data_IF_403312505581
#
_entry.id   IF_403312505581
#
_cell.length_a   1.000
_cell.length_b   1.000
_cell.length_c   1.000
_cell.angle_alpha   90.00
_cell.angle_beta   90.00
_cell.angle_gamma   90.00
#
_symmetry.space_group_name_H-M   'P 1'
#
loop_
_entity.id
_entity.type
_entity.pdbx_description
1 polymer ?
#
# COMPACT_ATOMS: atom_id res chain seq x y z
N UNK A 1 15.53 28.15 -21.38
CA UNK A 1 16.13 27.13 -20.40
C UNK A 1 15.09 25.91 -20.74
N UNK A 2 16.29 24.87 -20.83
CA UNK A 2 16.05 23.67 -21.16
C UNK A 2 15.37 23.32 -20.13
N UNK A 3 13.94 22.52 -18.99
CA UNK A 3 13.55 21.69 -18.44
C UNK A 3 14.13 20.31 -18.31
N UNK A 4 15.20 19.55 -18.05
CA UNK A 4 15.38 18.31 -18.00
C UNK A 4 14.52 17.51 -17.01
N UNK A 5 13.09 17.09 -17.79
CA UNK A 5 12.37 16.53 -16.70
C UNK A 5 13.43 15.14 -16.89
N UNK A 6 13.21 14.79 -15.98
CA UNK A 6 13.77 12.97 -14.84
C UNK A 6 12.50 12.36 -15.33
N UNK A 7 12.58 11.45 -16.59
CA UNK A 7 11.90 10.40 -16.73
C UNK A 7 12.81 9.23 -15.63
N UNK A 8 12.16 9.00 -14.31
CA UNK A 8 12.67 8.01 -13.92
C UNK A 8 12.36 6.85 -14.77
N UNK A 9 13.25 6.02 -15.49
CA UNK A 9 12.69 4.81 -15.92
C UNK A 9 12.04 3.56 -15.13
N UNK A 10 10.79 3.73 -14.60
CA UNK A 10 10.40 2.59 -14.28
C UNK A 10 10.74 1.31 -14.17
N UNK A 11 11.56 0.62 -13.51
CA UNK A 11 12.28 -0.32 -13.52
C UNK A 11 10.94 -1.90 -13.27
N UNK A 12 10.28 -2.57 -13.69
CA UNK A 12 9.04 -3.24 -14.11
C UNK A 12 9.08 -4.36 -12.50
N UNK A 13 10.34 -3.90 -12.05
CA UNK A 13 9.93 -4.91 -10.16
C UNK A 13 10.30 -4.29 -9.02
N UNK A 14 9.73 -3.14 -9.32
CA UNK A 14 9.69 -2.31 -8.36
C UNK A 14 8.57 -1.70 -7.16
N UNK A 15 8.61 -2.61 -6.37
CA UNK A 15 7.39 -3.15 -5.25
C UNK A 15 6.98 -1.43 -4.81
N UNK A 16 5.62 -1.44 -5.24
CA UNK A 16 4.98 0.23 -4.88
C UNK A 16 4.95 0.20 -3.54
N UNK A 17 5.86 1.40 -3.22
CA UNK A 17 6.22 1.60 -1.55
C UNK A 17 4.80 1.69 -0.71
N UNK A 18 4.06 2.34 -1.65
CA UNK A 18 2.27 2.76 -1.29
C UNK A 18 1.91 1.54 -0.60
N UNK A 19 2.02 0.37 -1.53
CA UNK A 19 0.93 -0.61 -1.06
C UNK A 19 1.68 -1.48 0.23
N UNK A 20 3.03 -1.40 0.16
CA UNK A 20 3.78 -2.27 1.64
C UNK A 20 2.92 -0.60 2.60
N UNK A 21 3.11 0.35 2.55
CA UNK A 21 2.26 1.26 3.58
C UNK A 21 0.84 0.91 4.16
N UNK A 22 0.49 0.53 3.41
CA UNK A 22 -0.97 -0.24 3.04
C UNK A 22 -1.06 -1.49 3.68
N UNK A 23 0.11 -2.22 3.20
CA UNK A 23 0.05 -3.99 3.72
C UNK A 23 0.13 -3.56 5.40
N UNK A 24 1.23 -3.16 5.72
CA UNK A 24 1.34 -2.61 6.74
C UNK A 24 0.46 -2.10 8.01
N UNK A 25 -0.09 -1.23 7.52
CA UNK A 25 -1.27 -0.33 8.43
C UNK A 25 -2.57 -1.34 8.36
N UNK A 26 -2.93 -1.99 7.21
CA UNK A 26 -4.23 -3.19 7.48
C UNK A 26 -3.87 -4.34 8.15
N UNK A 27 -2.44 -5.12 8.57
CA UNK A 27 -1.66 -6.17 9.04
C UNK A 27 -1.63 -5.78 11.15
N UNK A 28 -1.23 -4.47 11.22
CA UNK A 28 -1.04 -4.19 12.10
C UNK A 28 -2.75 -3.07 12.60
N UNK A 29 -3.65 -3.68 11.92
CA UNK A 29 -5.02 -3.00 12.16
C UNK A 29 -4.92 -1.41 12.91
N UNK A 30 -4.20 -1.00 11.63
CA UNK A 30 -3.88 0.83 12.08
C UNK A 30 -5.39 1.39 11.21
N UNK A 31 -6.02 2.27 12.22
CA UNK A 31 -7.27 2.87 11.73
C UNK A 31 -6.77 3.33 10.51
N UNK A 32 -7.67 3.63 9.37
CA UNK A 32 -7.62 4.22 8.45
C UNK A 32 -8.50 3.73 7.23
N UNK A 33 -8.79 4.55 5.86
CA UNK A 33 -9.40 4.16 4.88
C UNK A 33 -7.90 3.78 3.57
N UNK A 34 -8.07 2.79 2.94
CA UNK A 34 -7.24 2.90 2.10
C UNK A 34 -7.76 2.24 1.21
N UNK A 35 -7.15 2.50 -0.59
CA UNK A 35 -7.70 2.27 -1.81
C UNK A 35 -6.48 2.60 -2.35
N UNK A 36 -6.58 0.89 -2.94
CA UNK A 36 -5.20 0.89 -4.39
C UNK A 36 -5.90 0.82 -5.93
N UNK A 37 -5.15 0.86 -6.64
CA UNK A 37 -5.77 0.51 -8.18
C UNK A 37 -4.29 0.44 -9.36
N UNK A 38 -3.62 -0.36 -9.20
CA UNK A 38 -2.27 -0.26 -10.37
C UNK A 38 -1.53 0.44 -9.30
N UNK A 39 -1.04 1.41 -10.19
CA UNK A 39 0.34 2.87 -9.46
C UNK A 39 -0.91 3.51 -8.53
N UNK A 40 -2.04 4.03 -8.79
CA UNK A 40 -2.36 4.97 -7.64
C UNK A 40 -2.89 3.86 -6.74
N UNK A 41 -2.31 5.36 -5.12
CA UNK A 41 -2.68 4.52 -4.35
C UNK A 41 -2.93 5.50 -3.41
N UNK A 42 -4.11 5.90 -2.78
CA UNK A 42 -4.59 6.52 -1.30
C UNK A 42 -4.70 5.94 -0.51
N UNK A 43 -4.48 6.57 0.88
CA UNK A 43 -4.86 6.58 2.24
C UNK A 43 -4.91 7.77 3.09
N UNK A 44 -6.59 7.78 3.92
CA UNK A 44 -6.25 8.44 5.29
C UNK A 44 -6.07 7.97 6.18
N UNK A 45 -6.11 8.55 7.35
CA UNK A 45 -5.00 7.47 8.25
C UNK A 45 -3.74 6.55 7.92
N UNK A 46 -3.63 5.91 8.70
CA UNK A 46 -2.89 4.44 8.83
C UNK A 46 -1.30 4.98 9.02
N UNK A 47 -0.39 4.36 8.74
CA UNK A 47 1.19 4.39 9.33
C UNK A 47 1.79 4.55 8.27
N UNK A 48 3.48 5.06 7.97
CA UNK A 48 4.13 4.68 6.64
C UNK A 48 5.01 3.09 7.80
N UNK A 49 5.16 2.30 6.94
CA UNK A 49 5.84 0.83 6.93
C UNK A 49 6.91 1.05 7.85
N UNK A 50 7.42 0.27 8.97
CA UNK A 50 8.62 0.15 9.13
C UNK A 50 9.11 -0.70 7.84
N UNK A 51 11.14 0.08 8.75
CA UNK A 51 11.35 -0.75 7.34
C UNK A 51 12.13 -1.94 6.90
N UNK A 52 12.13 -2.61 7.78
CA UNK A 52 11.99 -4.18 8.46
C UNK A 52 10.61 -4.98 8.19
N UNK A 53 9.66 -4.24 7.62
CA UNK A 53 8.20 -4.94 7.23
C UNK A 53 8.32 -5.67 5.99
N UNK A 54 8.35 -6.81 6.01
CA UNK A 54 8.45 -7.56 4.58
C UNK A 54 7.02 -7.63 3.60
N UNK A 55 5.72 -7.14 4.04
CA UNK A 55 4.84 -7.45 3.61
C UNK A 55 4.18 -6.31 2.32
N UNK A 56 3.51 -6.50 1.68
CA UNK A 56 3.20 -5.84 0.29
C UNK A 56 1.75 -6.64 -0.14
N UNK A 57 0.84 -5.52 -0.58
CA UNK A 57 -0.51 -6.05 -1.26
C UNK A 57 -0.57 -6.64 -2.82
N UNK A 58 -0.29 -8.16 -3.16
CA UNK A 58 -0.61 -9.04 -3.88
C UNK A 58 -1.73 -9.21 -5.26
N UNK A 59 -2.76 -7.49 -5.21
CA UNK A 59 -3.49 -7.35 -5.84
C UNK A 59 -3.65 -6.09 -6.98
N UNK A 60 -4.42 -6.53 -7.86
CA UNK A 60 -3.91 -4.97 -8.75
C UNK A 60 -5.18 -3.66 -8.28
N UNK A 61 -6.22 -4.37 -7.79
CA UNK A 61 -7.28 -3.29 -7.14
C UNK A 61 -8.01 -3.52 -5.96
N UNK A 62 -8.48 -2.59 -4.88
CA UNK A 62 -8.78 -2.83 -3.73
C UNK A 62 -9.14 -1.67 -2.78
N UNK A 63 -9.69 -1.72 -1.84
CA UNK A 63 -10.26 -1.01 -0.92
C UNK A 63 -10.65 -1.68 0.88
N UNK A 64 -9.98 -1.08 1.82
CA UNK A 64 -10.02 -1.39 2.84
C UNK A 64 -10.39 -0.18 3.86
N UNK A 65 -10.75 -0.75 4.84
CA UNK A 65 -11.52 0.36 6.05
C UNK A 65 -11.35 -0.04 7.20
N UNK A 66 -10.92 0.40 7.72
CA UNK A 66 -9.91 -0.34 9.18
C UNK A 66 -10.56 1.11 10.30
N UNK A 67 -11.17 0.37 10.76
CA UNK A 67 -12.25 1.13 12.32
C UNK A 67 -11.10 1.00 13.28
N UNK A 68 -11.29 2.10 14.50
CA UNK A 68 -10.81 1.88 16.05
C UNK A 68 -11.59 0.21 16.47
N UNK A 69 -11.23 -0.27 17.12
CA UNK A 69 -11.13 -1.56 17.76
C UNK A 69 -11.02 -2.82 16.85
N UNK A 70 -9.94 -2.84 16.40
CA UNK A 70 -9.67 -3.96 15.60
C UNK A 70 -10.74 -4.42 14.33
N UNK A 71 -11.53 -3.67 14.04
CA UNK A 71 -12.83 -4.00 13.16
C UNK A 71 -11.92 -3.77 11.47
N UNK A 72 -11.77 -4.65 10.51
CA UNK A 72 -11.55 -4.15 9.42
C UNK A 72 -12.55 -4.83 8.31
N UNK A 73 -12.35 -3.90 7.23
CA UNK A 73 -13.73 -4.05 6.19
C UNK A 73 -12.87 -4.27 5.18
N UNK A 74 -12.08 -4.87 3.98
CA UNK A 74 -11.67 -5.38 3.44
C UNK A 74 -11.75 -6.52 2.01
N UNK A 75 -11.42 -5.67 1.04
CA UNK A 75 -11.70 -6.85 -0.31
C UNK A 75 -10.46 -7.67 -0.67
N UNK A 76 -9.59 -7.08 0.20
CA UNK A 76 -7.72 -7.69 0.02
C UNK A 76 -8.37 -9.24 0.62
N UNK A 77 -7.70 -10.30 -0.04
CA UNK A 77 -8.06 -11.92 0.71
C UNK A 77 -6.65 -12.57 0.24
N UNK A 78 -5.46 -11.84 0.21
CA UNK A 78 -4.35 -12.31 -0.03
C UNK A 78 -3.63 -12.50 0.73
N UNK A 79 -2.62 -13.17 1.06
CA UNK A 79 -1.04 -13.05 2.23
C UNK A 79 -0.56 -11.78 1.89
N UNK A 80 0.38 -11.04 2.63
CA UNK A 80 1.04 -10.20 2.29
C UNK A 80 2.41 -10.18 1.87
N UNK A 81 2.95 -12.00 2.53
CA UNK A 81 3.90 -12.16 2.34
C UNK A 81 4.89 -12.10 1.16
N UNK A 82 6.14 -12.20 1.04
CA UNK A 82 7.01 -11.56 -0.27
C UNK A 82 6.75 -12.50 -1.25
N UNK A 83 6.70 -12.68 -2.30
CA UNK A 83 6.73 -13.47 -3.63
C UNK A 83 8.32 -13.38 -4.33
#
# INVERSE_FOLDING_TARGET
MKIKVSQKKGSSNEVNPQLKHIAYSMDALITGFYIWLGSFCWRLGGSDAEESYPGTIHSFAGISLVLPGYQIFTTYKGSYDPR
#
